data_IF_367110081358
#
_entry.id   IF_367110081358
#
_cell.length_a   1.000
_cell.length_b   1.000
_cell.length_c   1.000
_cell.angle_alpha   90.00
_cell.angle_beta   90.00
_cell.angle_gamma   90.00
#
_symmetry.space_group_name_H-M   'P 1'
#
loop_
_entity.id
_entity.type
_entity.pdbx_description
1 polymer ?
#
# COMPACT_ATOMS: atom_id res chain seq x y z
N UNK A 1 34.00 3.73 12.32
CA UNK A 1 33.06 2.79 11.91
C UNK A 1 31.02 2.82 12.05
N UNK A 2 31.09 3.61 13.59
CA UNK A 2 29.91 3.70 14.62
C UNK A 2 28.96 4.85 14.02
N UNK A 3 30.25 5.87 13.50
CA UNK A 3 29.45 7.43 13.19
C UNK A 3 28.63 7.27 11.74
N UNK A 4 29.51 6.57 10.87
CA UNK A 4 29.03 6.00 9.72
C UNK A 4 27.47 5.23 9.46
N UNK A 5 27.44 4.33 10.42
CA UNK A 5 26.09 2.69 10.72
C UNK A 5 25.49 3.78 11.60
N UNK A 6 25.63 4.66 12.12
CA UNK A 6 24.82 5.42 13.28
C UNK A 6 23.50 6.66 12.20
N UNK A 7 24.86 7.51 11.08
CA UNK A 7 24.04 8.18 10.19
C UNK A 7 23.22 7.18 9.19
N UNK A 8 23.61 6.13 8.72
CA UNK A 8 23.03 5.26 8.23
C UNK A 8 21.60 4.75 8.19
N UNK A 9 21.60 4.48 9.41
CA UNK A 9 20.59 4.17 10.62
C UNK A 9 19.39 5.56 10.27
N UNK A 10 19.84 6.93 10.83
CA UNK A 10 19.22 7.89 10.49
C UNK A 10 18.31 8.24 9.26
N UNK A 11 19.90 8.02 8.13
CA UNK A 11 19.44 8.30 6.95
C UNK A 11 17.92 7.16 6.31
N UNK A 12 18.39 6.08 6.78
CA UNK A 12 17.14 5.21 6.26
C UNK A 12 15.65 5.47 6.82
N UNK A 13 15.84 5.72 8.27
CA UNK A 13 14.54 6.08 9.44
C UNK A 13 14.18 7.33 8.81
N UNK A 14 14.53 8.30 8.10
CA UNK A 14 14.15 9.29 7.28
C UNK A 14 13.26 9.27 6.27
N UNK A 15 13.90 8.21 5.30
CA UNK A 15 13.81 7.76 4.31
C UNK A 15 12.27 7.40 4.52
N UNK A 16 12.38 5.86 5.17
CA UNK A 16 10.84 4.98 5.23
C UNK A 16 9.72 5.98 5.52
N UNK A 17 10.33 7.23 6.55
CA UNK A 17 9.66 7.69 7.65
C UNK A 17 8.72 8.79 6.50
N UNK A 18 9.25 9.33 5.32
CA UNK A 18 8.77 10.06 4.44
C UNK A 18 8.18 9.73 3.66
N UNK A 19 8.44 7.76 3.18
CA UNK A 19 7.56 7.46 2.51
C UNK A 19 6.37 7.09 2.99
N UNK A 20 6.49 6.90 4.29
CA UNK A 20 4.80 5.99 4.77
C UNK A 20 3.90 7.23 5.10
N UNK A 21 4.73 8.68 5.67
CA UNK A 21 3.62 9.62 5.57
C UNK A 21 3.19 10.07 4.19
N UNK A 22 4.06 10.03 3.09
CA UNK A 22 3.78 10.37 1.81
C UNK A 22 2.57 9.74 1.44
N UNK A 23 2.51 8.08 1.73
CA UNK A 23 1.90 7.16 1.29
C UNK A 23 0.19 7.46 2.12
N UNK A 24 0.77 8.06 2.85
CA UNK A 24 -1.19 8.10 3.78
C UNK A 24 -1.48 9.29 3.33
N UNK A 25 -0.61 10.21 2.71
CA UNK A 25 -1.18 11.79 2.61
C UNK A 25 -1.79 11.90 1.44
N UNK A 26 -0.68 10.77 0.11
CA UNK A 26 -1.06 10.66 -1.22
C UNK A 26 -2.63 9.61 -0.95
N UNK A 27 -3.20 8.80 -0.57
CA UNK A 27 -4.19 7.81 -0.49
C UNK A 27 -5.46 8.93 -0.01
N UNK A 28 -4.94 10.02 1.44
CA UNK A 28 -5.76 11.04 1.67
C UNK A 28 -6.46 11.97 0.52
N UNK A 29 -5.47 12.72 -0.50
CA UNK A 29 -5.61 13.23 -1.25
C UNK A 29 -6.85 12.49 -2.78
N UNK A 30 -6.05 11.58 -2.79
CA UNK A 30 -6.72 10.71 -4.05
C UNK A 30 -8.66 10.30 -3.54
N UNK A 31 -8.66 10.02 -1.89
CA UNK A 31 -10.19 9.76 -1.69
C UNK A 31 -10.85 11.31 -1.70
N UNK A 32 -10.62 12.34 -1.75
CA UNK A 32 -11.14 13.87 -1.37
C UNK A 32 -11.60 13.94 -3.23
N UNK A 33 -10.85 13.07 -4.03
CA UNK A 33 -10.84 12.99 -5.72
C UNK A 33 -10.50 14.71 -6.09
N UNK A 34 -9.46 15.42 -5.08
CA UNK A 34 -8.78 16.47 -5.62
C UNK A 34 -7.47 16.06 -6.32
N UNK A 35 -7.19 14.49 -6.89
CA UNK A 35 -6.81 14.19 -7.44
C UNK A 35 -6.55 12.92 -8.26
N UNK A 36 -7.20 12.80 -10.00
CA UNK A 36 -7.02 11.47 -10.67
C UNK A 36 -6.04 10.61 -10.17
N UNK A 37 -4.96 10.58 -9.70
CA UNK A 37 -4.36 9.84 -9.71
C UNK A 37 -2.96 9.49 -11.15
N UNK A 38 -1.93 9.96 -10.68
CA UNK A 38 -0.81 9.13 -11.58
C UNK A 38 -1.09 7.56 -11.32
N UNK A 39 -1.97 7.16 -11.19
CA UNK A 39 -2.19 5.12 -11.46
C UNK A 39 -1.48 4.94 -12.24
N UNK A 40 -0.76 3.52 -11.85
CA UNK A 40 -0.17 2.70 -12.80
C UNK A 40 -1.66 2.19 -13.79
N UNK A 41 -2.06 2.94 -14.79
CA UNK A 41 -3.49 2.04 -14.94
C UNK A 41 -2.62 1.36 -16.12
N UNK A 42 -2.47 0.43 -16.03
CA UNK A 42 -2.31 -0.66 -16.62
C UNK A 42 -3.41 -0.68 -18.48
N UNK A 43 -3.18 -0.08 -19.04
CA UNK A 43 -3.65 0.69 -20.18
C UNK A 43 -3.85 -0.61 -20.94
N UNK A 44 -5.04 -1.67 -20.19
CA UNK A 44 -5.61 -2.66 -21.27
C UNK A 44 -6.31 -2.69 -22.67
N UNK A 45 -5.52 -2.71 -23.79
CA UNK A 45 -6.04 -2.50 -24.96
C UNK A 45 -7.26 -3.47 -24.93
N UNK A 46 -7.95 -2.17 -25.83
CA UNK A 46 -9.61 -1.95 -25.83
C UNK A 46 -10.44 -3.43 -26.58
N UNK A 47 -9.56 -4.05 -27.07
CA UNK A 47 -10.15 -5.21 -27.86
C UNK A 47 -10.38 -6.47 -26.66
N UNK A 48 -9.72 -6.30 -25.90
CA UNK A 48 -9.55 -7.25 -24.54
C UNK A 48 -11.36 -7.73 -24.20
N UNK A 49 -11.84 -8.90 -23.95
CA UNK A 49 -13.40 -9.25 -23.56
C UNK A 49 -13.76 -8.43 -22.48
N UNK A 50 -14.75 -7.98 -22.32
CA UNK A 50 -15.71 -6.78 -21.17
C UNK A 50 -15.31 -7.40 -19.98
N UNK A 51 -15.42 -8.94 -19.55
CA UNK A 51 -15.23 -9.39 -18.61
C UNK A 51 -13.54 -9.30 -17.46
N UNK A 52 -12.90 -9.45 -18.65
CA UNK A 52 -11.46 -8.64 -17.99
C UNK A 52 -11.12 -7.35 -17.81
N UNK A 53 -11.95 -6.65 -18.75
CA UNK A 53 -11.40 -4.91 -18.49
C UNK A 53 -12.20 -4.33 -16.64
N UNK A 54 -13.89 -4.90 -16.82
CA UNK A 54 -14.31 -5.10 -15.83
C UNK A 54 -13.94 -5.93 -13.85
N UNK A 55 -13.13 -7.04 -14.40
CA UNK A 55 -12.51 -7.52 -13.01
C UNK A 55 -10.83 -6.91 -13.24
N UNK A 56 -10.43 -6.10 -13.70
CA UNK A 56 -9.04 -5.74 -13.56
C UNK A 56 -8.98 -5.03 -12.27
N UNK A 57 -9.66 -3.92 -11.81
CA UNK A 57 -9.81 -3.51 -10.83
C UNK A 57 -9.49 -3.96 -9.76
N UNK A 58 -10.48 -5.54 -9.42
CA UNK A 58 -10.57 -6.40 -7.98
C UNK A 58 -8.87 -6.80 -8.16
N UNK A 59 -8.45 -7.58 -9.04
CA UNK A 59 -7.41 -8.52 -9.13
C UNK A 59 -6.27 -7.58 -8.89
N UNK A 60 -5.91 -5.98 -9.81
CA UNK A 60 -4.54 -5.52 -8.98
C UNK A 60 -4.79 -5.00 -7.97
N UNK A 61 -5.94 -4.57 -7.45
CA UNK A 61 -6.14 -3.73 -6.41
C UNK A 61 -5.34 -5.36 -4.95
N UNK A 62 -6.36 -6.44 -5.34
CA UNK A 62 -5.96 -7.52 -4.38
C UNK A 62 -4.27 -7.69 -4.71
N UNK A 63 -3.95 -7.71 -6.13
CA UNK A 63 -2.09 -8.32 -5.92
C UNK A 63 -1.58 -7.01 -4.90
N UNK A 64 -1.27 -5.94 -5.63
CA UNK A 64 -1.15 -5.24 -4.27
C UNK A 64 -1.00 -5.50 -2.91
N UNK A 65 -2.84 -5.68 -2.54
CA UNK A 65 -2.77 -5.70 -1.09
C UNK A 65 -1.90 -6.88 -0.21
N UNK A 66 -2.14 -8.07 -1.48
CA UNK A 66 -1.41 -9.42 -1.35
C UNK A 66 0.11 -9.11 -0.91
N UNK A 67 0.83 -8.54 -2.17
CA UNK A 67 2.09 -7.83 -1.97
C UNK A 67 2.66 -6.80 -0.71
N UNK A 68 1.47 -5.87 0.14
CA UNK A 68 1.86 -4.89 0.81
C UNK A 68 1.98 -6.26 2.07
N UNK A 69 0.20 -6.47 2.00
CA UNK A 69 0.28 -7.36 3.63
C UNK A 69 1.12 -9.06 4.04
N UNK A 70 1.48 -9.37 2.44
CA UNK A 70 2.37 -10.61 2.40
C UNK A 70 3.71 -10.19 2.95
N UNK A 71 4.09 -9.04 2.53
CA UNK A 71 5.62 -8.78 2.85
C UNK A 71 6.02 -8.18 3.75
N UNK A 72 4.76 -7.05 4.53
CA UNK A 72 4.60 -6.88 5.71
C UNK A 72 4.44 -8.36 6.92
N UNK A 73 3.97 -9.17 6.70
CA UNK A 73 3.17 -9.59 7.80
C UNK A 73 4.52 -10.74 7.61
N UNK A 74 4.82 -11.50 6.80
CA UNK A 74 6.41 -12.16 6.44
C UNK A 74 7.64 -11.59 7.56
N UNK A 75 7.68 -10.41 7.18
CA UNK A 75 8.97 -9.91 7.39
C UNK A 75 8.96 -9.50 9.11
N UNK A 76 7.47 -9.70 9.21
CA UNK A 76 7.08 -9.63 10.97
C UNK A 76 7.75 -11.31 11.50
N UNK A 77 7.45 -11.67 11.20
CA UNK A 77 7.84 -13.15 11.71
C UNK A 77 8.95 -13.91 11.54
N UNK A 78 9.41 -14.44 13.10
CA UNK A 78 10.47 -14.56 13.97
C UNK A 78 11.10 -15.72 12.98
N UNK A 79 11.07 -16.37 12.38
CA UNK A 79 12.02 -17.09 11.82
C UNK A 79 12.70 -16.65 10.25
N UNK A 80 11.68 -15.33 9.62
CA UNK A 80 12.67 -14.41 8.85
C UNK A 80 13.75 -13.86 9.48
N UNK A 81 13.75 -13.78 10.81
CA UNK A 81 15.04 -12.67 11.60
C UNK A 81 15.79 -13.92 11.87
N UNK A 82 15.67 -14.90 11.52
CA UNK A 82 16.64 -16.36 11.51
C UNK A 82 17.52 -16.25 10.23
N UNK A 83 16.45 -16.15 9.54
CA UNK A 83 17.92 -16.36 7.67
C UNK A 83 18.01 -15.53 7.46
N UNK A 84 17.70 -14.20 8.37
CA UNK A 84 18.15 -13.04 7.68
C UNK A 84 19.59 -11.98 8.84
N UNK A 85 19.21 -12.97 10.50
CA UNK A 85 20.16 -12.89 10.73
C UNK A 85 21.70 -13.28 11.17
N UNK A 86 22.38 -14.19 9.63
CA UNK A 86 23.92 -14.16 9.41
C UNK A 86 24.38 -12.84 8.69
N UNK A 87 23.18 -12.23 8.49
CA UNK A 87 24.28 -11.10 7.12
C UNK A 87 23.64 -9.81 7.76
N UNK A 88 22.74 -9.35 8.59
CA UNK A 88 21.91 -8.31 9.01
C UNK A 88 21.85 -8.27 10.34
N UNK A 89 22.99 -6.98 11.21
CA UNK A 89 22.42 -6.52 12.62
C UNK A 89 21.04 -6.21 13.02
N UNK A 90 20.46 -6.54 13.76
CA UNK A 90 19.02 -6.61 14.88
C UNK A 90 18.74 -5.26 14.82
N UNK A 91 19.58 -3.64 14.62
CA UNK A 91 19.11 -2.37 14.47
C UNK A 91 19.07 -2.09 12.99
N UNK A 92 19.76 -2.99 11.83
CA UNK A 92 19.75 -2.87 10.25
C UNK A 92 18.52 -3.38 10.11
N UNK A 93 18.26 -4.57 10.17
CA UNK A 93 17.16 -5.55 10.49
C UNK A 93 15.57 -4.72 10.27
N UNK A 94 15.73 -3.83 11.86
CA UNK A 94 14.53 -2.81 11.61
C UNK A 94 14.30 -2.25 10.87
N UNK A 95 15.51 -1.28 10.17
CA UNK A 95 15.29 -0.10 9.49
C UNK A 95 14.81 -0.57 7.82
N UNK A 96 15.58 -2.06 7.30
CA UNK A 96 15.24 -2.57 6.25
C UNK A 96 13.87 -3.07 6.02
N UNK A 97 13.13 -3.87 7.48
CA UNK A 97 11.53 -4.35 7.59
C UNK A 97 11.19 -3.27 7.50
N UNK A 98 11.39 -1.60 8.20
CA UNK A 98 10.33 -0.25 7.50
C UNK A 98 9.98 -0.18 6.03
N UNK A 99 11.55 0.12 6.03
CA UNK A 99 11.94 0.80 4.84
C UNK A 99 10.85 0.00 3.84
N UNK A 100 11.14 -1.33 3.34
CA UNK A 100 10.35 -2.31 2.85
C UNK A 100 9.09 -2.72 2.75
N UNK A 101 8.65 -2.13 4.10
CA UNK A 101 7.22 -1.85 4.49
C UNK A 101 6.62 -0.73 3.96
N UNK A 102 7.64 0.13 3.99
CA UNK A 102 7.00 2.05 3.55
C UNK A 102 6.90 1.87 1.81
N UNK A 103 7.62 1.38 1.19
CA UNK A 103 8.09 1.08 -0.19
C UNK A 103 6.93 -0.01 -0.96
N UNK A 104 6.39 -0.73 0.45
CA UNK A 104 5.34 -1.85 -0.71
C UNK A 104 4.03 -1.07 -0.47
N UNK A 105 4.13 -0.09 0.46
CA UNK A 105 2.75 0.44 1.40
C UNK A 105 2.63 1.31 -0.25
N UNK A 106 3.86 2.32 -0.33
CA UNK A 106 3.39 3.52 -1.07
C UNK A 106 3.59 2.84 -2.74
N UNK A 107 4.29 1.36 -2.87
CA UNK A 107 3.62 0.96 -4.51
C UNK A 107 1.90 0.86 -4.50
N UNK A 108 1.38 -0.14 -3.57
CA UNK A 108 0.15 -0.42 -3.37
C UNK A 108 -0.80 0.73 -3.39
N UNK A 109 -0.64 2.18 -2.70
CA UNK A 109 -1.48 2.94 -2.61
C UNK A 109 -0.89 4.06 -4.03
N UNK A 110 0.28 3.99 -4.94
CA UNK A 110 0.06 4.62 -6.04
C UNK A 110 -0.37 3.69 -7.57
N UNK A 111 -0.56 2.33 -7.01
CA UNK A 111 -1.16 1.29 -7.90
C UNK A 111 -2.30 1.06 -8.07
N UNK A 112 -2.96 2.08 -6.69
CA UNK A 112 -4.60 1.72 -6.89
C UNK A 112 -5.37 2.00 -7.19
N UNK A 113 -5.77 0.93 -8.03
CA UNK A 113 -7.16 1.09 -9.01
C UNK A 113 -8.79 1.70 -8.39
N UNK A 114 -9.29 2.90 -9.00
CA UNK A 114 -10.91 2.81 -8.15
C UNK A 114 -11.99 1.83 -8.54
N UNK A 115 -12.24 1.05 -8.31
CA UNK A 115 -13.61 0.44 -8.84
C UNK A 115 -14.28 1.10 -9.20
N UNK A 116 -15.06 0.61 -10.43
CA UNK A 116 -15.89 0.95 -11.17
C UNK A 116 -17.41 0.68 -10.97
N UNK A 117 -17.89 0.27 -10.03
CA UNK A 117 -19.02 -0.56 -9.65
C UNK A 117 -19.14 0.22 -7.57
N UNK A 118 -20.20 0.14 -7.57
CA UNK A 118 -20.71 0.40 -6.18
C UNK A 118 -20.58 -1.16 -5.55
N UNK A 119 -19.47 -1.55 -4.88
CA UNK A 119 -19.51 -3.07 -4.12
C UNK A 119 -20.70 -3.33 -3.02
N UNK A 120 -21.20 -2.23 -2.43
CA UNK A 120 -21.68 -2.34 -1.38
C UNK A 120 -23.61 -1.46 -1.98
N UNK A 121 -24.93 -2.05 -2.04
CA UNK A 121 -25.78 -2.03 -2.56
C UNK A 121 -26.75 -2.06 -0.82
N UNK A 122 -26.80 -1.21 -0.37
CA UNK A 122 -27.62 -0.90 0.81
C UNK A 122 -29.00 -0.88 0.41
N UNK A 123 -29.90 -1.61 0.58
CA UNK A 123 -30.91 -1.53 -0.03
C UNK A 123 -32.33 -1.72 1.29
N UNK A 124 -31.38 -1.16 2.26
CA UNK A 124 -32.48 -0.85 3.79
C UNK A 124 -32.56 0.84 3.99
N UNK A 125 -33.70 0.75 3.81
CA UNK A 125 -34.03 2.42 3.54
C UNK A 125 -33.18 3.45 5.20
N UNK A 126 -33.88 2.74 5.95
CA UNK A 126 -33.11 2.65 7.42
C UNK A 126 -31.41 3.16 7.70
N UNK A 127 -30.61 2.40 6.91
CA UNK A 127 -29.38 2.76 7.18
C UNK A 127 -28.41 3.59 6.40
N UNK A 128 -29.46 3.70 5.31
CA UNK A 128 -28.91 4.98 4.19
C UNK A 128 -28.85 6.16 4.89
N UNK A 129 -30.72 6.32 5.58
CA UNK A 129 -30.44 7.76 6.27
C UNK A 129 -29.75 8.04 7.69
N UNK A 130 -29.28 7.28 8.16
CA UNK A 130 -27.88 6.80 9.04
C UNK A 130 -26.49 7.40 8.67
N UNK A 131 -26.12 6.84 7.10
CA UNK A 131 -24.99 7.22 6.56
C UNK A 131 -25.54 9.03 6.22
N UNK A 132 -26.32 9.35 5.67
CA UNK A 132 -26.38 10.44 5.55
C UNK A 132 -26.66 11.51 6.37
N UNK A 133 -27.51 11.73 7.31
CA UNK A 133 -27.61 12.07 8.87
C UNK A 133 -26.02 12.38 9.84
N UNK A 134 -25.25 11.68 9.19
CA UNK A 134 -24.42 12.12 10.46
C UNK A 134 -23.22 13.46 9.31
N UNK A 135 -23.99 14.40 8.98
CA UNK A 135 -23.33 15.41 8.75
C UNK A 135 -24.55 16.93 9.43
#
# INVERSE_FOLDING_TARGET
>A
MEKLRAALLVFLGVVSTLMAGGSVLYMGVFYTGAYDGASIHLKLPHHLPALFVGSYPVVNNLLLLAVFFGTHSLLARGWMKKVFSPVLSESLYRQVYFLVSSVTLFLAAYGWSPLPHGVWHVQSPGLRLSFYCKL
#
